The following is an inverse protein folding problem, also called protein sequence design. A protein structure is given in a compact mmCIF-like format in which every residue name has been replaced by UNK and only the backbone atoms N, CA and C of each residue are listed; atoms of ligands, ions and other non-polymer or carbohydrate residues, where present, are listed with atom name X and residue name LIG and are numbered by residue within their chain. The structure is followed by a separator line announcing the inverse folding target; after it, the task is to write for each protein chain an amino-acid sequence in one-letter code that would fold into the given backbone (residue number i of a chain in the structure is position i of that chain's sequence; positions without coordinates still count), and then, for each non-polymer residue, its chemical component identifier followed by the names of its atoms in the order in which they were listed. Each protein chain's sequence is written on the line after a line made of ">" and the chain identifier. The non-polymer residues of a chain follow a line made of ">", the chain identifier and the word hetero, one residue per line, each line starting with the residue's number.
data_IF_222958888869
#
_entry.id   IF_222958888869
#
_cell.length_a   1.000
_cell.length_b   1.000
_cell.length_c   1.000
_cell.angle_alpha   90.00
_cell.angle_beta   90.00
_cell.angle_gamma   90.00
#
_symmetry.space_group_name_H-M   'P 1'
#
loop_
_entity.id
_entity.type
_entity.pdbx_description
1 polymer ?
#
# COMPACT_ATOMS: atom_id res chain seq x y z
N UNK A 1 1.27 -22.04 4.33
CA UNK A 1 1.26 -20.73 3.61
C UNK A 1 1.93 -21.02 2.61
N UNK A 2 3.46 -21.42 2.22
CA UNK A 2 4.57 -21.84 1.47
C UNK A 2 3.91 -22.64 -0.22
N UNK A 3 3.97 -23.56 0.41
CA UNK A 3 3.28 -24.85 0.28
C UNK A 3 1.99 -24.53 -0.52
N UNK A 4 0.80 -23.77 -0.72
CA UNK A 4 -0.34 -23.59 -1.07
C UNK A 4 -0.18 -22.32 -2.11
N UNK A 5 1.16 -21.52 -1.91
CA UNK A 5 1.28 -20.61 -2.17
C UNK A 5 2.05 -21.48 -4.17
N UNK A 6 3.15 -22.13 -3.60
CA UNK A 6 4.06 -22.41 -4.39
C UNK A 6 2.65 -23.81 -5.73
N UNK A 7 1.69 -24.47 -4.87
CA UNK A 7 0.70 -25.00 -5.45
C UNK A 7 0.03 -24.25 -6.62
N UNK A 8 -0.02 -22.80 -5.74
CA UNK A 8 -0.55 -22.08 -6.90
C UNK A 8 -0.47 -21.02 -7.92
N UNK A 9 1.11 -21.53 -7.78
CA UNK A 9 2.12 -20.72 -8.84
C UNK A 9 2.07 -21.71 -10.09
N UNK A 10 2.29 -23.29 -9.27
CA UNK A 10 2.29 -24.39 -10.50
C UNK A 10 0.91 -23.98 -11.14
N UNK A 11 0.12 -24.35 -10.65
CA UNK A 11 -1.47 -23.95 -11.38
C UNK A 11 -2.14 -22.66 -12.04
N UNK A 12 -0.90 -21.82 -11.97
CA UNK A 12 -0.80 -20.69 -12.22
C UNK A 12 0.13 -20.86 -13.83
N UNK A 13 1.04 -21.67 -13.92
CA UNK A 13 1.74 -21.30 -14.64
C UNK A 13 1.56 -22.39 -15.84
N UNK A 14 0.98 -23.36 -15.51
CA UNK A 14 0.22 -24.27 -16.22
C UNK A 14 -1.04 -23.79 -17.19
N UNK A 15 -1.42 -23.19 -16.43
CA UNK A 15 -3.08 -22.27 -17.04
C UNK A 15 -2.07 -21.48 -17.97
N UNK A 16 -1.09 -20.79 -17.95
CA UNK A 16 -0.61 -19.47 -18.97
C UNK A 16 0.29 -20.73 -20.01
N UNK A 17 0.47 -21.68 -19.74
CA UNK A 17 0.60 -22.47 -21.16
C UNK A 17 -0.27 -22.63 -21.95
N UNK A 18 -1.41 -23.00 -21.33
CA UNK A 18 -2.24 -23.82 -21.93
C UNK A 18 -3.01 -22.38 -22.97
N UNK A 19 -2.91 -21.31 -22.24
CA UNK A 19 -3.52 -20.06 -23.20
C UNK A 19 -2.55 -19.46 -23.64
N UNK A 20 -1.08 -19.58 -24.17
CA UNK A 20 -0.43 -19.45 -25.21
C UNK A 20 -0.57 -20.41 -26.36
N UNK A 21 -1.15 -21.76 -25.93
CA UNK A 21 -0.71 -22.77 -26.60
C UNK A 21 -2.14 -22.65 -27.62
N UNK A 22 -3.24 -22.01 -26.73
CA UNK A 22 -4.63 -21.26 -26.91
C UNK A 22 -4.56 -20.37 -28.32
N UNK A 23 -3.71 -19.33 -27.53
CA UNK A 23 -2.89 -18.02 -28.72
C UNK A 23 -2.42 -18.50 -30.26
N UNK A 24 -1.64 -19.37 -29.70
CA UNK A 24 -0.91 -20.62 -31.41
C UNK A 24 -2.28 -20.77 -32.46
N UNK A 25 -3.34 -21.43 -31.60
CA UNK A 25 -4.20 -21.94 -32.51
C UNK A 25 -5.32 -20.71 -32.99
N UNK A 26 -5.23 -19.89 -32.17
CA UNK A 26 -6.33 -19.10 -32.81
C UNK A 26 -5.67 -17.86 -33.66
N UNK A 27 -4.25 -17.28 -33.11
CA UNK A 27 -3.56 -16.51 -34.43
C UNK A 27 -3.26 -17.08 -35.23
N UNK A 28 -3.17 -18.33 -35.85
CA UNK A 28 -2.60 -18.83 -36.87
C UNK A 28 -3.38 -18.49 -38.50
N UNK A 29 -3.02 -17.62 -38.92
CA UNK A 29 -3.58 -17.10 -39.94
C UNK A 29 -3.97 -18.18 -41.34
N UNK A 30 -3.18 -19.64 -41.38
CA UNK A 30 -3.53 -20.31 -42.13
C UNK A 30 -4.45 -21.64 -41.63
N UNK A 31 -5.04 -21.04 -40.70
CA UNK A 31 -5.97 -22.30 -40.28
C UNK A 31 -7.66 -21.71 -40.79
N UNK A 32 -8.14 -22.63 -41.21
CA UNK A 32 -9.74 -22.47 -41.12
C UNK A 32 -10.55 -22.00 -39.94
N UNK A 33 -11.42 -20.85 -39.89
CA UNK A 33 -12.06 -21.52 -38.37
C UNK A 33 -12.87 -22.22 -38.17
N UNK A 34 -13.61 -23.20 -39.43
CA UNK A 34 -13.92 -24.73 -38.75
C UNK A 34 -13.29 -25.41 -38.08
N UNK A 35 -11.74 -25.43 -38.66
CA UNK A 35 -10.74 -26.21 -38.40
C UNK A 35 -10.24 -25.74 -36.99
N UNK A 36 -10.26 -24.58 -35.74
CA UNK A 36 -10.02 -24.36 -34.75
C UNK A 36 -10.68 -24.62 -33.96
N UNK A 37 -11.64 -25.21 -33.53
CA UNK A 37 -12.37 -25.84 -32.65
C UNK A 37 -11.96 -27.23 -32.49
N UNK A 38 -11.77 -27.90 -33.37
CA UNK A 38 -11.67 -29.51 -33.72
C UNK A 38 -9.84 -29.50 -33.10
N UNK A 39 -9.49 -28.57 -33.33
CA UNK A 39 -7.99 -28.54 -32.75
C UNK A 39 -7.60 -28.41 -30.92
N UNK A 40 -8.61 -27.17 -30.65
CA UNK A 40 -8.87 -26.90 -29.73
C UNK A 40 -9.48 -27.96 -28.51
N UNK A 41 -9.92 -28.64 -28.93
CA UNK A 41 -11.68 -29.61 -28.34
C UNK A 41 -10.57 -31.19 -27.95
N UNK A 42 -9.97 -31.34 -29.41
CA UNK A 42 -9.57 -32.40 -29.85
C UNK A 42 -8.23 -32.50 -29.70
N UNK A 43 -8.04 -32.84 -30.82
CA UNK A 43 -6.08 -33.00 -31.24
C UNK A 43 -5.31 -32.62 -30.50
N UNK A 44 -5.48 -31.08 -30.27
CA UNK A 44 -4.52 -30.01 -29.18
C UNK A 44 -3.86 -30.37 -28.38
N UNK A 45 -4.95 -29.73 -27.72
CA UNK A 45 -5.42 -29.56 -26.54
C UNK A 45 -6.44 -30.19 -25.77
N UNK A 46 -7.29 -30.27 -26.04
CA UNK A 46 -8.48 -31.46 -25.72
C UNK A 46 -9.41 -31.40 -24.55
N UNK A 47 -10.59 -31.87 -24.87
CA UNK A 47 -11.51 -31.69 -23.79
C UNK A 47 -11.14 -31.85 -21.96
N UNK A 48 -10.16 -32.90 -21.79
CA UNK A 48 -9.97 -33.30 -20.30
C UNK A 48 -8.83 -31.98 -19.80
N UNK A 49 -7.88 -31.62 -20.46
CA UNK A 49 -7.44 -30.73 -20.44
C UNK A 49 -8.28 -29.47 -20.27
N UNK A 50 -9.07 -28.80 -20.87
CA UNK A 50 -9.71 -27.74 -20.74
C UNK A 50 -10.53 -27.85 -19.05
N UNK A 51 -11.37 -29.15 -19.29
CA UNK A 51 -12.18 -29.45 -17.91
C UNK A 51 -10.79 -29.21 -16.61
N UNK A 52 -10.02 -30.15 -16.57
CA UNK A 52 -8.67 -29.80 -16.04
C UNK A 52 -8.45 -28.54 -15.31
N UNK A 53 -7.65 -27.63 -16.25
CA UNK A 53 -7.29 -25.94 -16.54
C UNK A 53 -9.08 -25.14 -15.76
N UNK A 54 -10.33 -25.76 -15.57
CA UNK A 54 -11.34 -25.04 -15.42
C UNK A 54 -11.60 -25.57 -13.77
N UNK A 55 -11.41 -26.63 -13.47
CA UNK A 55 -11.28 -27.34 -12.01
C UNK A 55 -10.91 -26.96 -11.51
N UNK A 56 -9.34 -26.53 -12.12
CA UNK A 56 -7.98 -25.70 -11.01
C UNK A 56 -8.71 -24.33 -10.94
N UNK A 57 -9.62 -24.19 -11.39
CA UNK A 57 -9.83 -22.24 -11.20
C UNK A 57 -9.64 -22.06 -9.94
N UNK A 58 -8.34 -22.06 -9.33
CA UNK A 58 -9.18 -21.22 -8.02
C UNK A 58 -9.57 -20.07 -7.79
N UNK A 59 -10.62 -19.96 -6.91
CA UNK A 59 -12.00 -19.27 -6.82
C UNK A 59 -11.17 -17.56 -7.22
N UNK A 60 -11.58 -16.84 -8.24
CA UNK A 60 -11.47 -15.62 -7.67
C UNK A 60 -10.87 -14.83 -6.47
N UNK A 61 -9.39 -14.33 -6.30
CA UNK A 61 -9.45 -13.65 -4.76
C UNK A 61 -10.53 -12.73 -4.45
N UNK A 62 -11.22 -12.40 -3.14
CA UNK A 62 -11.89 -11.55 -3.07
C UNK A 62 -11.27 -10.10 -3.18
N UNK A 63 -12.26 -9.46 -2.98
CA UNK A 63 -11.84 -8.17 -3.52
C UNK A 63 -10.83 -7.25 -2.65
N UNK A 64 -10.22 -8.28 -1.71
CA UNK A 64 -9.26 -8.03 -1.02
C UNK A 64 -7.90 -8.55 -0.85
N UNK A 65 -7.76 -9.00 -2.86
CA UNK A 65 -6.84 -9.66 -3.37
C UNK A 65 -6.15 -10.84 -2.24
N UNK A 66 -6.93 -11.51 -1.05
CA UNK A 66 -6.56 -12.63 -0.46
C UNK A 66 -5.55 -12.14 0.45
N UNK A 67 -5.70 -11.07 0.79
CA UNK A 67 -4.74 -10.73 1.91
C UNK A 67 -5.34 -10.87 3.68
N UNK A 68 -6.87 -10.94 3.85
CA UNK A 68 -7.40 -11.48 4.86
C UNK A 68 -7.57 -12.60 4.83
N UNK A 69 -7.45 -13.67 4.07
CA UNK A 69 -7.16 -15.10 3.79
C UNK A 69 -5.61 -15.70 4.15
N UNK A 70 -4.63 -15.13 3.79
CA UNK A 70 -3.40 -14.90 4.08
C UNK A 70 -3.12 -14.70 5.90
N UNK A 71 -3.59 -13.74 6.43
CA UNK A 71 -3.77 -13.14 7.95
C UNK A 71 -4.58 -14.50 8.55
N UNK A 72 -5.68 -14.86 7.64
CA UNK A 72 -6.43 -15.95 8.62
C UNK A 72 -5.79 -16.97 9.16
N UNK A 73 -4.76 -17.71 8.22
CA UNK A 73 -3.63 -18.70 8.39
C UNK A 73 -2.95 -18.27 9.51
N UNK A 74 -2.42 -17.34 10.09
CA UNK A 74 -1.50 -16.73 10.87
C UNK A 74 -1.97 -15.74 12.36
N UNK A 75 -3.61 -16.31 12.51
CA UNK A 75 -4.64 -15.58 13.40
C UNK A 75 -4.21 -16.74 14.34
N UNK A 76 -3.95 -18.16 14.46
CA UNK A 76 -3.58 -18.39 15.61
C UNK A 76 -2.60 -18.04 16.21
N UNK A 77 -1.41 -17.74 15.40
CA UNK A 77 -0.08 -17.01 16.30
C UNK A 77 -0.13 -16.32 16.82
N UNK A 78 -0.84 -15.10 16.31
CA UNK A 78 -1.15 -13.61 16.87
C UNK A 78 -2.02 -13.66 17.84
N UNK A 79 -2.99 -14.81 17.94
CA UNK A 79 -3.94 -15.10 19.73
C UNK A 79 -2.62 -15.51 20.81
N UNK A 80 -1.92 -15.77 20.35
CA UNK A 80 -0.49 -15.95 21.36
C UNK A 80 -0.04 -14.43 22.06
N UNK A 81 0.18 -13.72 21.59
CA UNK A 81 0.80 -12.96 22.06
C UNK A 81 -0.04 -11.31 22.36
N UNK A 82 -0.74 -11.03 21.27
CA UNK A 82 -1.85 -10.34 20.91
C UNK A 82 -2.74 -9.21 22.40
N UNK A 83 -3.40 -10.56 22.76
CA UNK A 83 -4.05 -10.45 24.11
C UNK A 83 -2.52 -9.44 25.37
N UNK A 84 -1.93 -10.14 25.50
CA UNK A 84 -0.69 -9.75 26.11
C UNK A 84 -0.35 -8.28 25.82
N UNK A 85 -0.03 -8.36 24.80
CA UNK A 85 0.00 -7.16 24.22
C UNK A 85 -0.95 -5.76 24.19
N UNK A 86 -2.12 -5.94 24.41
CA UNK A 86 -3.08 -5.02 24.52
C UNK A 86 -3.81 -4.98 25.80
N UNK A 87 -3.03 -6.39 27.30
CA UNK A 87 -3.04 -5.86 28.09
C UNK A 87 -2.25 -4.58 28.78
N UNK A 88 -0.97 -5.14 28.42
CA UNK A 88 0.23 -3.71 28.68
C UNK A 88 0.50 -2.45 28.35
N UNK A 89 -0.02 -2.51 26.65
CA UNK A 89 0.07 -0.90 26.42
C UNK A 89 -1.01 -0.53 26.64
N UNK A 90 -0.73 0.44 26.42
CA UNK A 90 -1.97 1.63 26.50
C UNK A 90 -1.98 2.42 24.96
N UNK A 91 -3.17 2.62 24.51
CA UNK A 91 -2.79 3.23 22.71
C UNK A 91 -3.59 4.61 23.08
N UNK A 92 -3.44 5.89 22.58
CA UNK A 92 -3.87 7.14 22.14
C UNK A 92 -3.76 7.15 21.20
N UNK A 93 -4.66 8.44 20.50
CA UNK A 93 -5.27 8.62 19.15
C UNK A 93 -5.39 9.81 18.98
N UNK A 94 -5.83 10.71 17.61
CA UNK A 94 -6.23 11.52 16.60
C UNK A 94 -7.99 11.21 16.89
N UNK A 95 -8.62 12.21 16.78
CA UNK A 95 -10.17 12.10 16.83
C UNK A 95 -10.63 11.21 15.54
N UNK A 96 -9.58 10.98 14.27
CA UNK A 96 -9.94 9.89 13.21
C UNK A 96 -9.57 8.88 13.91
N UNK A 97 -8.95 8.11 14.74
CA UNK A 97 -8.75 6.60 14.96
C UNK A 97 -9.63 6.64 16.95
N UNK A 98 -10.20 7.55 16.91
CA UNK A 98 -11.09 7.38 18.13
C UNK A 98 -12.31 5.90 18.01
N UNK A 99 -12.73 5.73 17.06
CA UNK A 99 -13.87 4.93 16.60
C UNK A 99 -12.39 3.02 16.87
N UNK A 100 -11.72 3.30 16.27
CA UNK A 100 -10.12 2.32 16.25
C UNK A 100 -9.53 2.41 17.83
N UNK A 101 -9.59 2.85 18.41
CA UNK A 101 -9.26 3.18 19.84
C UNK A 101 -10.58 2.49 20.85
N UNK A 102 -11.63 2.47 20.75
CA UNK A 102 -12.98 1.91 20.93
C UNK A 102 -12.99 0.87 20.93
N UNK A 103 -12.65 0.11 19.71
CA UNK A 103 -12.48 -1.45 19.10
C UNK A 103 -11.74 -1.74 19.88
N UNK A 104 -10.38 -1.10 19.79
CA UNK A 104 -9.24 -2.01 20.91
C UNK A 104 -9.01 -1.92 22.52
N UNK A 105 -10.36 -1.09 22.76
CA UNK A 105 -10.62 -0.80 24.44
C UNK A 105 -11.86 -2.49 24.73
N UNK A 106 -12.95 -2.16 23.73
CA UNK A 106 -13.69 -3.55 23.52
C UNK A 106 -12.74 -5.04 23.49
N UNK A 107 -11.54 -5.14 22.53
CA UNK A 107 -11.12 -6.51 22.22
C UNK A 107 -9.85 -6.85 23.66
N UNK A 108 -9.77 -5.53 24.22
CA UNK A 108 -8.95 -6.02 25.25
C UNK A 108 -9.99 -6.54 26.48
N UNK A 109 -11.28 -5.86 26.36
CA UNK A 109 -12.47 -6.60 27.46
C UNK A 109 -12.49 -7.88 27.17
N UNK A 110 -13.04 -7.88 25.44
CA UNK A 110 -13.00 -9.35 25.41
C UNK A 110 -12.04 -10.34 25.88
N UNK A 111 -10.73 -10.20 25.51
CA UNK A 111 -9.44 -10.85 25.74
C UNK A 111 -9.66 -10.89 27.67
N UNK A 112 -9.64 -9.92 28.21
CA UNK A 112 -9.87 -10.40 29.57
C UNK A 112 -10.52 -11.20 30.33
N UNK A 113 -11.84 -10.99 29.66
CA UNK A 113 -13.47 -12.00 30.30
C UNK A 113 -13.32 -13.25 29.65
N UNK A 114 -12.87 -13.55 28.30
CA UNK A 114 -13.00 -14.79 27.26
C UNK A 114 -14.04 -14.61 26.67
N UNK A 115 -15.30 -13.45 27.06
CA UNK A 115 -16.20 -13.34 25.65
C UNK A 115 -15.87 -13.56 24.35
N UNK A 116 -16.80 -14.20 24.01
CA UNK A 116 -17.03 -14.74 22.32
C UNK A 116 -17.46 -13.98 21.09
N UNK A 117 -18.47 -12.94 22.29
CA UNK A 117 -19.38 -12.14 21.40
C UNK A 117 -19.09 -10.79 21.17
N UNK A 118 -18.94 -10.31 19.73
CA UNK A 118 -18.63 -8.39 19.91
C UNK A 118 -19.76 -7.97 20.34
N UNK A 119 -19.87 -7.00 21.19
CA UNK A 119 -21.52 -6.06 21.31
C UNK A 119 -21.71 -5.31 20.11
N UNK A 120 -22.75 -5.29 20.06
CA UNK A 120 -23.81 -5.40 18.31
C UNK A 120 -23.53 -3.89 18.39
N UNK A 121 -22.83 -2.96 19.23
CA UNK A 121 -22.38 -1.33 19.62
C UNK A 121 -21.02 -1.43 18.89
N UNK A 122 -20.01 -2.00 18.68
CA UNK A 122 -18.77 -2.22 18.57
C UNK A 122 -18.80 -1.38 17.32
N UNK A 123 -17.90 -0.36 17.16
CA UNK A 123 -17.19 0.09 15.81
C UNK A 123 -16.57 -1.04 15.12
N UNK A 124 -16.91 -0.39 13.69
CA UNK A 124 -16.51 -1.11 12.51
C UNK A 124 -16.14 0.29 10.79
N UNK A 125 -16.09 0.97 11.23
CA UNK A 125 -15.97 2.07 10.32
C UNK A 125 -14.62 2.25 10.16
N UNK A 126 -14.01 1.69 10.80
CA UNK A 126 -11.85 1.80 10.63
C UNK A 126 -11.89 0.97 9.89
N UNK A 127 -12.88 -0.20 9.58
CA UNK A 127 -12.51 -1.05 8.61
C UNK A 127 -12.33 -0.64 7.14
N UNK A 128 -11.77 -1.12 6.25
CA UNK A 128 -11.26 -0.76 4.66
C UNK A 128 -12.50 -1.39 4.26
N UNK A 129 -13.16 -0.65 3.13
CA UNK A 129 -14.24 -0.94 2.63
C UNK A 129 -14.36 -2.58 1.97
N UNK A 130 -13.32 -2.72 1.21
CA UNK A 130 -12.62 -4.18 0.99
C UNK A 130 -12.84 -5.34 1.94
N UNK A 131 -12.96 -5.16 3.45
CA UNK A 131 -12.72 -5.91 4.18
C UNK A 131 -14.43 -6.12 4.70
N UNK A 132 -15.04 -4.87 5.14
CA UNK A 132 -16.20 -4.98 5.54
C UNK A 132 -17.10 -6.37 4.88
N UNK A 133 -17.19 -7.00 3.34
CA UNK A 133 -17.67 -8.07 3.07
C UNK A 133 -17.79 -9.47 3.95
N UNK A 134 -16.67 -9.53 4.64
CA UNK A 134 -16.27 -10.89 5.68
C UNK A 134 -17.01 -10.57 6.80
N UNK A 135 -17.44 -9.19 7.09
CA UNK A 135 -18.25 -9.00 8.48
C UNK A 135 -19.49 -8.88 8.26
N UNK A 136 -20.25 -8.58 7.10
CA UNK A 136 -21.18 -8.52 6.54
C UNK A 136 -21.79 -10.04 6.60
N UNK A 137 -21.13 -10.61 5.53
CA UNK A 137 -21.40 -12.26 5.67
C UNK A 137 -21.23 -13.04 6.68
N UNK A 138 -20.64 -12.74 7.83
CA UNK A 138 -20.62 -13.55 9.38
C UNK A 138 -21.73 -13.25 9.73
N UNK A 139 -22.09 -11.96 10.06
CA UNK A 139 -23.21 -11.07 10.48
C UNK A 139 -24.86 -11.94 9.74
N UNK A 140 -24.48 -11.77 8.55
CA UNK A 140 -25.71 -12.48 7.82
C UNK A 140 -25.93 -14.40 8.16
N UNK A 141 -25.11 -14.93 8.08
CA UNK A 141 -25.08 -16.19 8.67
C UNK A 141 -25.35 -16.42 10.19
N UNK A 142 -25.31 -15.22 11.04
CA UNK A 142 -24.95 -15.38 12.61
C UNK A 142 -23.98 -16.06 12.96
N UNK A 143 -22.89 -16.03 12.49
CA UNK A 143 -21.76 -16.84 12.81
C UNK A 143 -20.89 -15.65 13.88
N UNK A 144 -21.43 -15.93 15.23
CA UNK A 144 -21.09 -14.85 15.95
C UNK A 144 -19.22 -15.02 16.24
N UNK A 145 -18.67 -16.31 16.35
CA UNK A 145 -17.52 -16.30 15.93
C UNK A 145 -16.69 -16.10 15.00
N UNK A 146 -17.35 -16.63 14.18
CA UNK A 146 -16.41 -15.75 12.17
C UNK A 146 -16.50 -14.05 12.12
N UNK A 147 -17.58 -13.88 13.13
CA UNK A 147 -17.85 -12.05 13.19
C UNK A 147 -16.62 -11.55 13.86
N UNK A 148 -16.87 -11.95 15.16
CA UNK A 148 -15.14 -12.27 16.10
C UNK A 148 -13.98 -11.84 15.36
N UNK A 149 -13.64 -12.77 14.96
CA UNK A 149 -12.50 -13.47 14.50
C UNK A 149 -11.93 -12.40 13.11
N UNK A 150 -12.89 -11.56 12.23
CA UNK A 150 -12.44 -11.29 11.06
C UNK A 150 -12.47 -9.74 11.83
N UNK A 151 -13.11 -9.05 12.82
CA UNK A 151 -13.43 -7.91 13.67
C UNK A 151 -12.06 -7.39 14.48
N UNK A 152 -11.73 -8.54 15.28
CA UNK A 152 -10.16 -8.64 15.89
C UNK A 152 -9.60 -8.38 14.75
N UNK A 153 -9.42 -9.54 13.72
CA UNK A 153 -8.46 -9.10 12.64
C UNK A 153 -7.97 -7.89 11.87
N UNK A 154 -9.47 -7.42 12.10
CA UNK A 154 -9.68 -5.63 11.40
C UNK A 154 -8.99 -4.72 12.04
N UNK A 155 -9.20 -4.72 13.86
CA UNK A 155 -8.72 -4.06 15.08
C UNK A 155 -7.14 -4.44 14.87
N UNK A 156 -6.69 -5.59 14.85
CA UNK A 156 -5.58 -5.43 14.84
C UNK A 156 -4.13 -5.09 13.60
N UNK A 157 -5.51 -5.06 12.55
CA UNK A 157 -4.51 -4.27 11.35
C UNK A 157 -5.17 -3.06 11.22
N UNK A 158 -5.95 -1.90 12.15
CA UNK A 158 -6.17 -1.00 11.95
C UNK A 158 -5.07 -0.55 12.94
N UNK A 159 -4.89 -1.06 14.10
CA UNK A 159 -3.80 -0.33 15.07
C UNK A 159 -2.54 -0.64 14.36
N UNK A 160 -2.10 -1.96 13.65
CA UNK A 160 -0.55 -1.40 13.05
C UNK A 160 -0.99 -0.51 12.58
N UNK A 161 -1.40 -0.25 10.96
CA UNK A 161 -1.26 0.53 10.67
C UNK A 161 -1.30 2.24 11.21
N UNK A 162 -2.00 2.00 11.49
CA UNK A 162 -2.55 3.74 12.49
C UNK A 162 -0.96 3.93 13.38
N UNK A 163 -0.25 3.28 14.03
CA UNK A 163 0.69 2.79 14.56
C UNK A 163 2.00 3.25 13.25
N UNK A 164 1.94 3.02 12.18
CA UNK A 164 2.94 3.33 11.61
C UNK A 164 2.66 4.36 10.54
N UNK A 165 1.50 5.21 10.67
CA UNK A 165 0.92 6.71 10.69
C UNK A 165 1.08 7.62 11.23
N UNK A 166 1.05 7.34 12.46
CA UNK A 166 1.02 7.47 13.59
C UNK A 166 -0.18 8.14 14.04
N UNK A 167 -1.30 8.12 13.46
CA UNK A 167 -2.73 8.53 13.83
C UNK A 167 -2.98 7.45 15.10
N UNK A 168 -2.31 6.59 15.38
CA UNK A 168 -2.22 5.94 17.01
C UNK A 168 -0.75 6.40 17.59
N UNK A 169 -0.66 6.12 18.87
CA UNK A 169 0.76 6.23 19.74
C UNK A 169 0.71 5.80 20.57
N UNK A 170 1.32 5.58 21.40
CA UNK A 170 1.88 5.03 22.73
C UNK A 170 2.54 5.96 23.38
N UNK A 171 1.65 6.49 24.96
CA UNK A 171 2.16 7.29 25.62
C UNK A 171 3.62 7.33 26.15
N UNK A 172 4.32 7.85 26.22
CA UNK A 172 5.42 8.08 26.70
C UNK A 172 6.76 6.97 26.01
N UNK A 173 6.68 6.33 24.81
CA UNK A 173 7.14 5.29 23.60
C UNK A 173 7.96 6.51 22.75
N UNK A 174 9.28 6.20 22.87
CA UNK A 174 10.28 6.88 22.00
C UNK A 174 10.35 6.70 20.16
N UNK A 175 9.55 5.56 19.76
CA UNK A 175 9.49 5.01 18.60
C UNK A 175 8.15 5.46 17.79
N UNK A 176 6.95 5.02 18.43
CA UNK A 176 5.89 5.81 18.95
C UNK A 176 4.79 6.62 19.81
N UNK A 177 5.80 7.90 19.49
CA UNK A 177 5.29 9.24 20.21
C UNK A 177 4.08 9.72 19.87
N UNK A 178 3.71 10.70 20.47
CA UNK A 178 2.96 11.47 19.79
C UNK A 178 3.70 12.64 18.78
N UNK A 179 2.85 12.40 17.33
CA UNK A 179 3.60 12.64 16.34
C UNK A 179 3.27 14.54 16.42
N UNK A 180 2.09 14.92 16.98
CA UNK A 180 1.70 16.26 17.56
C UNK A 180 2.63 17.17 18.12
N UNK A 181 3.19 15.93 19.37
CA UNK A 181 4.37 16.73 20.09
C UNK A 181 5.32 17.36 19.04
N UNK A 182 5.86 17.58 18.00
CA UNK A 182 6.38 17.83 16.91
C UNK A 182 5.94 19.10 16.60
N UNK A 183 4.82 19.41 16.80
CA UNK A 183 4.36 20.39 15.85
C UNK A 183 3.89 21.75 16.84
N UNK A 184 4.22 22.99 16.73
CA UNK A 184 3.28 24.29 17.06
C UNK A 184 2.31 24.32 17.78
N UNK A 185 1.89 24.51 19.15
CA UNK A 185 0.93 24.36 19.55
C UNK A 185 -0.28 25.34 19.34
N UNK A 186 -1.40 25.28 19.29
CA UNK A 186 -2.54 26.23 18.44
C UNK A 186 -1.94 27.47 19.39
N UNK A 187 -1.61 28.00 20.46
CA UNK A 187 -1.59 29.22 21.21
C UNK A 187 0.15 30.28 20.67
N UNK A 188 0.89 28.89 20.22
CA UNK A 188 2.51 29.06 19.94
C UNK A 188 1.83 29.49 18.42
N UNK A 189 1.11 28.95 17.45
CA UNK A 189 1.06 29.40 16.32
C UNK A 189 0.01 30.34 16.27
N UNK A 190 -0.91 31.14 17.04
CA UNK A 190 -1.54 31.86 17.15
C UNK A 190 -0.77 32.94 17.07
N UNK A 191 0.50 32.78 17.76
CA UNK A 191 1.21 34.26 18.34
C UNK A 191 2.04 34.49 17.06
N UNK A 192 2.39 33.61 16.10
CA UNK A 192 3.46 33.37 15.00
C UNK A 192 2.54 33.35 13.94
N UNK A 193 1.78 33.35 13.41
CA UNK A 193 1.19 33.29 12.20
C UNK A 193 1.23 34.16 11.47
N UNK A 194 0.63 35.74 12.11
CA UNK A 194 0.89 37.04 10.92
C UNK A 194 2.35 36.92 10.45
N UNK A 195 3.57 36.72 11.32
CA UNK A 195 4.89 36.72 10.58
C UNK A 195 5.18 35.76 9.65
N UNK A 196 4.76 34.64 10.01
CA UNK A 196 4.68 33.76 9.26
C UNK A 196 3.87 33.42 7.84
N UNK A 197 3.37 33.99 7.66
CA UNK A 197 2.39 34.29 6.68
C UNK A 197 2.55 35.32 5.65
N UNK A 198 3.06 36.14 6.68
CA UNK A 198 4.16 37.45 5.83
C UNK A 198 5.22 36.77 4.53
N UNK A 199 5.96 35.95 5.87
CA UNK A 199 6.98 35.22 5.37
C UNK A 199 7.18 34.85 3.63
N UNK A 200 6.03 33.50 4.13
CA UNK A 200 5.15 33.02 3.03
C UNK A 200 4.87 33.33 1.37
N UNK A 201 4.58 35.04 2.03
CA UNK A 201 3.45 36.09 0.95
C UNK A 201 1.90 34.95 0.82
N UNK A 202 1.84 34.59 1.83
CA UNK A 202 0.16 33.76 1.90
C UNK A 202 -0.96 34.96 2.98
N UNK A 203 -1.73 35.07 2.64
CA UNK A 203 -2.81 36.04 3.36
C UNK A 203 -2.86 35.26 5.09
N UNK A 204 -2.69 35.66 6.42
CA UNK A 204 -3.10 35.31 7.48
C UNK A 204 -5.26 35.24 7.79
N UNK A 205 -5.52 35.92 7.04
CA UNK A 205 -7.44 35.16 6.77
C UNK A 205 -7.04 34.25 6.32
N UNK A 206 -7.71 32.89 6.72
CA UNK A 206 -7.84 31.65 5.79
C UNK A 206 -8.90 31.30 5.09
N UNK A 207 -9.62 32.07 4.77
CA UNK A 207 -10.68 32.31 4.24
C UNK A 207 -10.22 32.54 2.69
N UNK A 208 -9.35 33.91 2.77
CA UNK A 208 -8.76 34.53 1.72
C UNK A 208 -7.45 32.93 1.07
N UNK A 209 -6.81 32.92 1.76
CA UNK A 209 -5.28 32.25 1.63
C UNK A 209 -6.08 30.65 0.82
N UNK A 210 -7.09 30.44 0.90
CA UNK A 210 -7.87 29.40 0.28
C UNK A 210 -8.53 29.81 -0.72
N UNK A 211 -9.30 30.54 -1.21
CA UNK A 211 -9.20 31.19 -2.39
C UNK A 211 -8.17 31.17 -3.39
N UNK A 212 -7.21 31.79 -2.85
CA UNK A 212 -6.08 32.10 -3.78
C UNK A 212 -5.36 30.78 -3.72
N UNK A 213 -5.50 29.44 -2.98
CA UNK A 213 -4.47 28.48 -3.01
C UNK A 213 -5.97 27.48 -4.34
N UNK A 214 -6.86 28.07 -4.38
CA UNK A 214 -7.86 27.75 -5.38
C UNK A 214 -7.93 27.85 -6.75
N UNK A 215 -7.46 29.52 -6.38
CA UNK A 215 -7.05 30.28 -7.75
C UNK A 215 -6.08 29.54 -8.70
N UNK A 216 -4.60 29.18 -7.65
CA UNK A 216 -3.34 28.92 -8.20
C UNK A 216 -3.57 27.71 -8.75
N UNK A 217 -4.36 26.34 -7.90
CA UNK A 217 -4.63 25.03 -8.24
C UNK A 217 -5.32 25.21 -10.06
N UNK A 218 -6.73 25.93 -10.10
CA UNK A 218 -7.07 26.23 -10.59
C UNK A 218 -6.09 26.31 -12.10
N UNK A 219 -4.98 27.66 -12.06
CA UNK A 219 -4.18 28.23 -12.96
C UNK A 219 -3.44 26.65 -12.99
N UNK A 220 -2.85 26.35 -12.96
CA UNK A 220 -2.05 25.44 -12.90
C UNK A 220 -2.61 24.55 -13.30
N UNK A 221 -4.11 23.93 -12.90
CA UNK A 221 -4.52 22.61 -14.07
C UNK A 221 -4.74 22.69 -15.46
N UNK A 222 -5.10 24.67 -15.45
CA UNK A 222 -5.36 25.40 -17.00
C UNK A 222 -3.77 25.10 -18.03
N UNK A 223 -3.24 25.05 -17.23
CA UNK A 223 -1.41 25.21 -17.71
C UNK A 223 -1.10 23.52 -18.17
N UNK A 224 -1.70 22.82 -17.15
CA UNK A 224 -1.66 21.22 -17.40
C UNK A 224 -2.39 20.77 -18.78
N UNK A 225 -3.60 21.09 -18.54
CA UNK A 225 -4.27 20.71 -19.70
C UNK A 225 -4.30 20.95 -20.91
N UNK A 226 -3.73 22.35 -20.85
CA UNK A 226 -2.76 23.08 -22.18
C UNK A 226 -1.15 22.20 -22.66
N UNK A 227 -0.58 21.56 -22.17
CA UNK A 227 0.88 20.85 -21.77
C UNK A 227 0.25 19.30 -22.50
N UNK A 228 -0.88 18.88 -21.69
CA UNK A 228 -1.68 17.39 -22.21
C UNK A 228 -2.09 17.56 -23.82
N UNK A 229 -2.71 18.73 -23.65
CA UNK A 229 -3.42 18.76 -24.90
C UNK A 229 -2.38 19.14 -26.22
N UNK A 230 -1.03 19.66 -25.99
CA UNK A 230 0.15 19.60 -27.29
C UNK A 230 0.64 18.38 -27.32
N UNK A 231 0.73 17.38 -26.07
CA UNK A 231 0.84 15.62 -26.46
C UNK A 231 2.39 15.33 -27.02
N UNK A 232 3.33 16.48 -26.68
CA UNK A 232 4.76 16.49 -27.05
C UNK A 232 5.47 16.83 -25.98
N UNK A 233 4.88 17.63 -24.79
CA UNK A 233 5.61 17.56 -23.45
C UNK A 233 6.07 16.41 -22.60
N UNK A 234 7.02 17.45 -21.39
CA UNK A 234 7.44 16.43 -20.39
C UNK A 234 6.60 15.64 -19.69
N UNK A 235 4.63 16.05 -19.45
CA UNK A 235 4.01 15.33 -18.96
C UNK A 235 2.83 14.96 -20.51
N UNK A 236 2.27 13.56 -20.79
CA UNK A 236 1.51 13.75 -22.03
C UNK A 236 0.31 12.14 -21.11
N UNK A 237 -0.59 12.22 -22.50
CA UNK A 237 -1.42 10.85 -21.71
C UNK A 237 -0.90 9.79 -23.06
N UNK A 238 -0.74 8.49 -22.78
CA UNK A 238 -0.39 7.59 -23.96
C UNK A 238 -2.00 7.04 -24.19
N UNK A 239 -1.84 6.51 -25.78
CA UNK A 239 -3.15 5.62 -25.88
C UNK A 239 -4.14 5.24 -25.11
N UNK A 240 -3.14 4.42 -23.95
CA UNK A 240 -4.24 3.93 -23.40
C UNK A 240 -4.71 4.58 -22.23
N UNK A 241 -4.95 6.44 -21.74
CA UNK A 241 -5.00 6.82 -21.05
C UNK A 241 -4.26 7.00 -19.88
N UNK A 242 -3.37 6.44 -19.89
CA UNK A 242 -2.10 6.82 -18.68
C UNK A 242 -1.21 7.46 -18.61
N UNK A 243 -1.16 8.75 -17.39
CA UNK A 243 -0.25 9.70 -17.30
C UNK A 243 1.46 9.29 -17.53
N UNK A 244 2.20 9.74 -18.62
CA UNK A 244 3.75 9.38 -19.11
C UNK A 244 4.10 10.72 -18.70
N UNK A 245 5.19 10.65 -17.57
CA UNK A 245 5.79 11.68 -17.08
C UNK A 245 7.53 11.40 -17.51
N UNK A 246 7.49 12.04 -18.46
CA UNK A 246 8.84 12.40 -18.69
C UNK A 246 10.46 12.76 -18.06
N UNK A 247 11.30 11.76 -18.15
CA UNK A 247 12.37 11.94 -16.75
C UNK A 247 12.91 13.95 -17.16
N UNK A 248 13.33 14.57 -16.45
CA UNK A 248 13.58 15.85 -16.37
C UNK A 248 14.55 16.04 -17.15
N UNK A 249 15.33 16.40 -18.56
CA UNK A 249 16.45 16.40 -19.30
C UNK A 249 17.09 16.97 -17.75
N UNK A 250 18.28 16.48 -17.17
CA UNK A 250 19.05 17.38 -16.17
C UNK A 250 19.93 18.69 -16.88
N UNK A 251 19.36 20.10 -16.99
CA UNK A 251 19.63 20.84 -17.51
C UNK A 251 21.24 21.08 -16.68
N UNK A 252 22.31 20.97 -16.77
CA UNK A 252 23.94 20.91 -16.65
C UNK A 252 24.29 22.48 -16.37
N UNK A 253 23.76 22.87 -15.03
CA UNK A 253 24.50 24.09 -14.93
C UNK A 253 25.49 24.49 -14.50
N UNK A 254 26.54 24.93 -15.40
CA UNK A 254 27.62 24.83 -15.27
C UNK A 254 27.86 26.17 -14.24
N UNK A 255 28.33 26.32 -13.19
CA UNK A 255 28.40 27.47 -12.47
C UNK A 255 30.32 27.78 -12.67
N UNK A 256 30.23 28.76 -13.36
CA UNK A 256 31.62 29.11 -13.57
C UNK A 256 31.76 29.70 -11.81
N UNK A 257 33.37 29.17 -11.31
CA UNK A 257 33.18 29.71 -10.23
C UNK A 257 34.35 31.16 -10.38
N UNK A 258 33.82 31.90 -9.37
CA UNK A 258 34.36 33.35 -9.37
C UNK A 258 33.97 33.20 -7.64
N UNK A 259 35.61 33.51 -7.49
CA UNK A 259 35.86 34.05 -6.03
C UNK A 259 34.95 34.16 -5.12
N UNK A 260 35.11 33.63 -4.09
CA UNK A 260 35.41 33.71 -2.61
C UNK A 260 34.72 34.58 -1.69
N UNK A 261 33.91 33.06 -0.73
CA UNK A 261 34.02 33.44 0.46
C UNK A 261 33.28 32.31 1.06
N UNK A 262 33.39 31.50 2.37
CA UNK A 262 32.74 30.55 2.45
C UNK A 262 31.51 31.30 3.74
N UNK A 263 30.01 30.13 3.48
CA UNK A 263 29.71 30.68 5.09
C UNK A 263 29.47 29.08 5.41
N UNK A 264 28.69 29.14 6.71
CA UNK A 264 29.11 28.07 7.95
C UNK A 264 28.47 26.62 7.45
N UNK A 265 28.64 25.73 7.82
CA UNK A 265 28.49 24.87 8.58
C UNK A 265 27.79 24.07 9.75
N UNK A 266 26.43 24.52 9.63
CA UNK A 266 25.28 23.56 10.42
C UNK A 266 23.53 23.44 9.53
N UNK A 267 23.64 22.86 8.67
CA UNK A 267 21.91 22.40 8.42
C UNK A 267 22.15 20.96 8.41
N UNK A 268 22.19 19.83 9.56
CA UNK A 268 21.20 18.60 9.29
C UNK A 268 19.58 18.67 8.73
N UNK A 269 19.46 17.83 7.52
CA UNK A 269 18.20 18.19 6.97
C UNK A 269 17.67 17.20 7.55
N UNK A 270 16.81 17.15 8.49
CA UNK A 270 15.94 16.37 9.21
C UNK A 270 14.79 15.74 8.22
N UNK A 271 15.62 14.41 7.54
CA UNK A 271 14.72 13.94 6.74
C UNK A 271 13.52 13.08 7.12
N UNK A 272 11.91 14.10 7.14
CA UNK A 272 10.79 14.26 7.38
C UNK A 272 10.40 13.19 6.00
N UNK A 273 10.02 11.96 6.25
CA UNK A 273 9.78 11.00 5.62
C UNK A 273 11.06 10.32 4.86
N UNK A 274 11.62 9.22 5.14
CA UNK A 274 12.23 8.13 5.06
C UNK A 274 11.79 6.96 3.95
N UNK A 275 12.14 7.60 2.45
CA UNK A 275 12.46 6.62 1.68
C UNK A 275 13.14 5.55 1.82
N UNK A 276 13.46 4.34 1.44
CA UNK A 276 14.68 3.52 1.47
C UNK A 276 15.14 3.67 0.14
N UNK A 277 15.92 4.94 0.64
CA UNK A 277 17.40 4.52 -0.75
C UNK A 277 18.00 3.27 -0.77
N UNK A 278 18.18 2.70 -1.95
CA UNK A 278 18.83 1.66 -2.50
C UNK A 278 19.55 2.25 -3.55
N UNK A 279 20.63 2.30 -3.61
CA UNK A 279 22.63 2.39 -4.05
C UNK A 279 22.11 1.49 -5.06
N UNK A 280 21.17 1.86 -6.43
CA UNK A 280 21.53 1.28 -7.90
C UNK A 280 22.63 0.81 -8.60
N UNK A 281 23.55 1.77 -8.35
CA UNK A 281 24.99 1.38 -8.52
C UNK A 281 25.67 0.70 -8.20
N UNK A 282 25.88 0.96 -7.12
CA UNK A 282 26.39 -0.08 -6.01
C UNK A 282 26.10 -1.53 -5.98
N UNK A 283 24.90 -1.63 -6.01
CA UNK A 283 23.96 -2.91 -6.44
C UNK A 283 24.39 -3.28 -8.05
N UNK A 284 24.00 -2.53 -8.84
CA UNK A 284 25.09 -3.08 -10.59
C UNK A 284 26.03 -3.73 -10.22
N UNK A 285 27.11 -3.03 -9.51
CA UNK A 285 28.75 -2.88 -9.20
C UNK A 285 28.54 -4.29 -9.11
N UNK A 286 27.86 -5.31 -8.05
CA UNK A 286 27.96 -6.45 -7.35
C UNK A 286 27.58 -7.75 -8.72
N UNK A 287 27.08 -7.30 -9.56
CA UNK A 287 26.61 -8.17 -10.87
C UNK A 287 27.55 -8.49 -11.61
N UNK A 288 27.69 -10.03 -11.91
CA UNK A 288 28.83 -10.63 -12.70
C UNK A 288 28.59 -10.01 -14.14
N UNK A 289 29.20 -10.26 -15.13
CA UNK A 289 29.05 -9.97 -16.12
C UNK A 289 27.84 -10.65 -17.39
N UNK A 290 26.88 -11.54 -16.52
CA UNK A 290 25.68 -11.35 -17.07
C UNK A 290 24.85 -11.55 -16.54
N UNK A 291 24.97 -10.93 -15.14
CA UNK A 291 23.69 -9.68 -14.90
C UNK A 291 23.69 -10.86 -13.12
N UNK A 292 23.87 -11.73 -13.17
CA UNK A 292 23.57 -12.32 -11.78
C UNK A 292 24.89 -12.28 -10.86
N UNK A 293 24.45 -12.24 -9.70
CA UNK A 293 25.33 -12.08 -8.15
C UNK A 293 26.05 -13.77 -8.16
N UNK A 294 27.04 -13.56 -7.97
CA UNK A 294 27.75 -15.03 -7.65
C UNK A 294 27.38 -15.80 -6.70
N UNK A 295 27.04 -16.41 -6.38
CA UNK A 295 26.44 -17.69 -5.17
C UNK A 295 27.74 -17.78 -4.71
N UNK A 296 27.95 -17.35 -3.65
CA UNK A 296 28.76 -16.83 -2.29
C UNK A 296 29.78 -18.85 -2.54
N UNK A 297 30.43 -18.44 -2.70
CA UNK A 297 31.09 -20.12 -2.43
C UNK A 297 31.20 -20.24 -0.61
N UNK A 298 30.79 -21.43 -0.34
CA UNK A 298 31.39 -21.57 1.04
C UNK A 298 32.32 -21.73 1.73
N UNK A 299 32.94 -20.94 1.68
CA UNK A 299 34.45 -21.41 2.44
C UNK A 299 34.49 -20.20 3.91
N UNK A 300 34.61 -20.55 5.02
CA UNK A 300 35.28 -20.62 5.79
C UNK A 300 35.42 -19.18 6.80
N UNK A 301 35.39 -19.31 7.97
CA UNK A 301 35.54 -18.54 8.92
C UNK A 301 35.94 -17.36 9.65
N UNK A 302 35.39 -16.76 10.31
CA UNK A 302 35.34 -16.90 11.77
C UNK A 302 34.16 -16.35 12.59
#
# INVERSE_FOLDING_TARGET
>A
MRDALTERGKSGEDRQALLDELLDIIFDLGLDDERIGGLIRGERIGWPRLRSAREQTAPRLPRDHGHLAALDGSYGYLRQFTPQVLAAVRFAGGTAAAGLLEAVEILRELNATGARRVPDKAPDRFVPTRWRGYLDTARKSGNTSAYRHYWELCTLLGLRDGLRTGDVYVPGSRRYSDPATYLLTSDKWSAQRVEFCQLVGKSADPARALAAAEDELGEALGELEEVLAAGDGPVRLDDGGDLVISPLAVMMFVVTPSGGSDPPSDSENINFFGAIEVDIEGELAQLGPTGYRPLRVRDTLF
#
